data_IF_001556024991
#
_entry.id   IF_001556024991
#
_cell.length_a   1.000
_cell.length_b   1.000
_cell.length_c   1.000
_cell.angle_alpha   90.00
_cell.angle_beta   90.00
_cell.angle_gamma   90.00
#
_symmetry.space_group_name_H-M   'P 1'
#
loop_
_entity.id
_entity.type
_entity.pdbx_description
1 polymer ?
#
# COMPACT_ATOMS: atom_id res chain seq x y z
N UNK A 1 28.56 -9.41 35.31
CA UNK A 1 28.38 -9.44 34.10
C UNK A 1 26.65 -10.49 33.62
N UNK A 2 26.37 -11.36 34.69
CA UNK A 2 24.73 -11.64 34.35
C UNK A 2 23.90 -10.54 34.68
N UNK A 3 24.23 -9.84 35.86
CA UNK A 3 22.90 -8.66 35.52
C UNK A 3 22.95 -7.78 34.29
N UNK A 4 24.49 -7.59 33.46
CA UNK A 4 24.37 -6.51 32.69
C UNK A 4 23.67 -7.31 31.32
N UNK A 5 23.31 -8.84 31.49
CA UNK A 5 23.51 -9.84 30.13
C UNK A 5 21.50 -9.80 30.40
N UNK A 6 20.87 -9.89 31.14
CA UNK A 6 19.44 -9.55 31.53
C UNK A 6 19.26 -8.18 30.80
N UNK A 7 19.96 -7.51 31.31
CA UNK A 7 19.22 -5.88 31.43
C UNK A 7 18.85 -5.87 28.85
N UNK A 8 20.12 -6.31 28.88
CA UNK A 8 20.58 -6.45 27.52
C UNK A 8 19.12 -7.18 26.75
N UNK A 9 18.76 -8.19 27.56
CA UNK A 9 17.94 -9.22 26.61
C UNK A 9 16.17 -8.65 27.08
N UNK A 10 16.14 -8.29 28.13
CA UNK A 10 15.09 -7.29 28.40
C UNK A 10 14.79 -5.90 27.06
N UNK A 11 15.78 -5.11 27.52
CA UNK A 11 15.72 -4.18 26.65
C UNK A 11 15.82 -4.44 24.93
N UNK A 12 16.13 -5.39 24.33
CA UNK A 12 15.64 -5.87 23.19
C UNK A 12 14.59 -6.35 23.28
N UNK A 13 13.77 -6.97 23.99
CA UNK A 13 13.02 -7.32 23.92
C UNK A 13 11.60 -6.30 23.96
N UNK A 14 11.96 -5.15 24.79
CA UNK A 14 11.05 -4.22 24.82
C UNK A 14 10.99 -3.19 23.39
N UNK A 15 12.32 -2.73 22.94
CA UNK A 15 12.57 -2.68 21.68
C UNK A 15 12.00 -3.27 20.64
N UNK A 16 11.91 -4.81 20.28
CA UNK A 16 11.12 -5.66 19.25
C UNK A 16 9.33 -5.40 19.36
N UNK A 17 8.71 -5.28 20.89
CA UNK A 17 7.40 -4.57 21.02
C UNK A 17 7.56 -3.71 20.35
N UNK A 18 8.13 -2.65 20.75
CA UNK A 18 8.00 -0.79 20.55
C UNK A 18 7.97 -0.97 18.60
N UNK A 19 8.73 -1.41 18.40
CA UNK A 19 9.13 -1.31 16.51
C UNK A 19 7.58 -1.97 16.28
N UNK A 20 7.51 -3.10 16.85
CA UNK A 20 5.78 -3.89 16.15
C UNK A 20 4.62 -3.03 16.27
N UNK A 21 4.80 -2.17 17.76
CA UNK A 21 3.45 -1.08 17.99
C UNK A 21 3.52 -0.36 17.01
N UNK A 22 4.62 0.27 16.36
CA UNK A 22 4.89 1.11 15.79
C UNK A 22 3.94 0.74 14.18
N UNK A 23 4.20 -0.23 13.62
CA UNK A 23 3.84 -0.75 12.40
C UNK A 23 1.96 -0.42 12.40
N UNK A 24 1.71 -0.88 13.80
CA UNK A 24 0.08 -0.82 13.88
C UNK A 24 -0.87 0.23 13.87
N UNK A 25 0.05 1.84 13.79
CA UNK A 25 -0.18 3.05 13.68
C UNK A 25 -0.24 4.28 12.73
N UNK A 26 0.15 3.70 11.37
CA UNK A 26 0.78 3.84 10.68
C UNK A 26 -0.62 4.98 9.67
N UNK A 27 -1.09 5.54 9.40
CA UNK A 27 -1.77 6.68 8.45
C UNK A 27 -1.64 6.41 7.73
N UNK A 28 -2.76 6.52 6.58
CA UNK A 28 -2.43 6.39 4.75
C UNK A 28 -1.91 7.47 4.16
N UNK A 29 -2.12 8.90 5.12
CA UNK A 29 -1.09 10.30 4.73
C UNK A 29 0.03 9.86 4.88
N UNK A 30 0.34 9.35 6.34
CA UNK A 30 2.24 8.92 5.80
C UNK A 30 3.14 8.01 4.97
N UNK A 31 1.74 7.28 4.24
CA UNK A 31 2.55 6.51 3.42
C UNK A 31 2.95 7.07 1.68
N UNK A 32 2.44 8.04 1.08
CA UNK A 32 2.39 8.94 0.86
C UNK A 32 1.85 10.35 0.88
N UNK A 33 2.60 11.09 1.13
CA UNK A 33 2.90 12.51 1.67
C UNK A 33 2.39 13.09 0.47
N UNK A 34 1.46 14.46 1.21
CA UNK A 34 0.75 15.21 -0.24
C UNK A 34 -0.06 14.61 -0.86
N UNK A 35 -0.25 12.94 -0.81
CA UNK A 35 -1.79 12.25 -1.61
C UNK A 35 -2.62 12.71 -1.16
N UNK A 36 -3.85 12.55 -1.83
CA UNK A 36 -5.02 13.30 -1.34
C UNK A 36 -5.54 11.34 -0.92
N UNK A 37 -5.90 11.61 0.06
CA UNK A 37 -7.03 9.95 0.02
C UNK A 37 -8.42 10.28 -0.82
N UNK A 38 -8.45 9.60 -1.23
CA UNK A 38 -10.15 8.94 -1.89
C UNK A 38 -10.83 7.81 -1.55
N UNK A 39 -9.95 7.16 -0.25
CA UNK A 39 -11.24 6.15 0.76
C UNK A 39 -9.95 5.73 1.36
N UNK A 40 -10.30 5.95 3.10
CA UNK A 40 -9.77 5.62 3.99
C UNK A 40 -10.14 4.00 4.33
N UNK A 41 -11.28 3.73 3.88
CA UNK A 41 -11.52 2.23 3.91
C UNK A 41 -10.91 1.38 3.07
N UNK A 42 -10.94 1.61 2.07
CA UNK A 42 -10.11 0.55 0.76
C UNK A 42 -8.86 0.91 1.21
N UNK A 43 -8.09 1.85 1.87
CA UNK A 43 -6.91 2.54 1.59
C UNK A 43 -6.48 2.68 -0.08
N UNK A 44 -7.16 3.67 -0.14
CA UNK A 44 -6.64 4.45 -1.57
C UNK A 44 -6.55 5.90 -1.77
N UNK A 45 -4.86 6.29 -2.33
CA UNK A 45 -4.66 7.37 -2.32
C UNK A 45 -4.52 8.24 -4.01
N UNK A 46 -4.21 9.18 -4.02
CA UNK A 46 -4.31 9.67 -5.34
C UNK A 46 -3.18 10.84 -5.21
N UNK A 47 -2.08 10.60 -5.53
CA UNK A 47 -1.34 11.50 -6.37
C UNK A 47 -0.40 11.96 -7.30
N UNK A 48 -0.34 12.64 -7.91
CA UNK A 48 0.45 13.13 -9.25
C UNK A 48 -0.55 12.43 -10.53
N UNK A 49 -2.15 11.98 -10.47
CA UNK A 49 -2.59 11.47 -11.29
C UNK A 49 -2.63 9.81 -10.99
N UNK A 50 -1.87 9.71 -10.23
CA UNK A 50 -1.82 8.73 -10.24
C UNK A 50 -2.69 7.75 -8.95
N UNK A 51 -3.29 6.71 -8.86
CA UNK A 51 -3.92 6.15 -8.04
C UNK A 51 -3.76 5.27 -7.20
N UNK A 52 -3.16 4.89 -5.94
CA UNK A 52 -2.05 4.10 -5.36
C UNK A 52 -3.66 3.50 -5.14
N UNK A 53 -3.73 1.67 -4.67
CA UNK A 53 -4.73 1.18 -4.05
C UNK A 53 -3.45 0.17 -2.93
N UNK A 54 -3.45 0.73 -1.76
CA UNK A 54 -2.46 0.02 -0.42
C UNK A 54 -3.08 -0.65 0.16
N UNK A 55 -4.80 -0.78 0.66
CA UNK A 55 -5.32 -1.22 0.95
C UNK A 55 -4.96 -0.82 2.83
N UNK A 56 -5.69 -1.45 3.22
CA UNK A 56 -5.30 -0.86 4.55
C UNK A 56 -4.52 -1.92 5.93
N UNK A 57 -3.57 -2.49 5.61
CA UNK A 57 -2.84 -3.75 5.98
C UNK A 57 -1.36 -2.96 5.35
N UNK A 58 -0.43 -3.36 6.45
CA UNK A 58 0.85 -3.35 6.42
C UNK A 58 1.56 -2.32 5.49
N UNK A 59 0.64 -0.62 6.25
CA UNK A 59 1.17 0.70 5.78
C UNK A 59 2.74 0.26 5.74
N UNK A 60 3.08 0.23 6.50
CA UNK A 60 4.91 0.49 6.72
C UNK A 60 5.78 -0.03 5.77
N UNK A 61 4.86 -1.48 5.38
CA UNK A 61 5.31 -2.17 4.13
C UNK A 61 5.60 -1.37 2.69
N UNK A 62 4.55 -1.20 2.88
CA UNK A 62 3.88 -0.30 1.53
C UNK A 62 4.76 0.70 1.57
N UNK A 63 4.79 1.55 2.25
CA UNK A 63 6.02 2.59 1.89
C UNK A 63 7.15 2.51 2.33
N UNK A 64 8.01 1.67 2.30
CA UNK A 64 8.91 0.88 2.00
C UNK A 64 9.31 0.38 0.81
N UNK A 65 7.93 -0.17 0.44
CA UNK A 65 8.05 -0.69 -0.96
C UNK A 65 7.45 0.39 -1.94
N UNK A 66 7.23 1.92 -2.01
CA UNK A 66 6.58 2.78 -2.78
C UNK A 66 8.09 3.57 -2.85
N UNK A 67 8.93 3.76 -1.70
CA UNK A 67 10.48 4.42 -1.70
C UNK A 67 11.48 3.53 -2.45
N UNK A 68 11.97 1.85 -2.42
CA UNK A 68 12.25 1.64 -3.33
C UNK A 68 12.36 1.27 -4.61
N UNK A 69 10.70 1.09 -5.04
CA UNK A 69 10.47 0.87 -6.43
C UNK A 69 10.23 2.20 -7.25
N UNK A 70 10.54 3.66 -6.31
CA UNK A 70 10.12 5.16 -7.27
C UNK A 70 9.01 5.02 -7.79
N UNK A 71 7.67 4.66 -6.86
CA UNK A 71 7.09 4.59 -7.12
C UNK A 71 5.80 6.02 -7.44
N UNK A 72 6.58 7.16 -6.83
CA UNK A 72 6.24 8.08 -6.65
C UNK A 72 6.37 9.23 -8.20
N UNK A 73 7.59 8.44 -8.57
CA UNK A 73 8.09 9.63 -10.02
C UNK A 73 7.34 9.54 -10.90
N UNK A 74 5.95 8.51 -11.05
CA UNK A 74 5.18 8.02 -11.95
C UNK A 74 3.98 9.55 -11.70
N UNK A 75 3.89 9.64 -13.02
CA UNK A 75 3.15 11.15 -13.60
C UNK A 75 1.92 10.38 -14.51
N UNK A 76 1.30 10.84 -14.86
CA UNK A 76 0.09 10.77 -15.35
C UNK A 76 -1.20 9.46 -14.76
N UNK A 77 -2.22 9.37 -15.85
CA UNK A 77 -2.98 8.61 -15.28
C UNK A 77 -2.79 7.02 -15.12
N UNK A 78 -2.21 6.33 -13.97
CA UNK A 78 -2.03 5.49 -13.64
C UNK A 78 -2.37 4.98 -12.81
N UNK A 79 -2.67 3.30 -12.07
CA UNK A 79 -3.15 2.81 -11.33
C UNK A 79 -1.93 1.96 -10.71
N UNK A 80 -1.43 1.86 -9.18
CA UNK A 80 -0.23 1.15 -9.22
C UNK A 80 -1.43 0.47 -7.85
N UNK A 81 -1.74 -0.88 -8.02
CA UNK A 81 -2.43 -2.19 -6.91
C UNK A 81 -1.01 -2.65 -6.24
N UNK A 82 -1.23 -2.23 -5.04
CA UNK A 82 -0.22 -2.62 -3.79
C UNK A 82 -1.06 -3.58 -2.87
N UNK A 83 -2.08 -4.07 -3.43
CA UNK A 83 -2.68 -4.98 -1.79
C UNK A 83 -2.02 -6.21 -1.78
N UNK A 84 -1.61 -7.15 -2.91
CA UNK A 84 -0.98 -8.14 -2.68
C UNK A 84 0.08 -7.86 -2.24
N UNK A 85 0.56 -9.40 -1.08
CA UNK A 85 1.45 -9.59 -0.54
C UNK A 85 3.01 -9.51 -1.33
N UNK A 86 3.11 -9.97 -2.46
CA UNK A 86 4.30 -10.06 -3.62
C UNK A 86 4.30 -9.29 -4.57
N UNK A 87 3.39 -8.76 -5.30
CA UNK A 87 3.19 -8.46 -6.31
C UNK A 87 2.75 -6.50 -6.59
N UNK A 88 3.46 -5.92 -7.32
CA UNK A 88 2.87 -4.78 -7.88
C UNK A 88 2.33 -4.88 -8.64
N UNK A 89 1.10 -4.04 -8.92
CA UNK A 89 0.62 -4.11 -10.45
C UNK A 89 0.06 -2.80 -11.06
N UNK A 90 0.92 -2.37 -11.90
CA UNK A 90 0.72 -1.09 -12.16
C UNK A 90 0.19 -1.38 -14.24
N UNK A 91 -1.12 -0.64 -13.60
CA UNK A 91 -1.44 -0.22 -14.98
C UNK A 91 -1.32 1.34 -15.51
N UNK A 92 -1.29 1.19 -16.62
CA UNK A 92 -0.97 2.95 -17.25
C UNK A 92 -2.67 2.55 -18.15
N UNK A 93 -2.81 3.94 -17.98
CA UNK A 93 -4.62 3.67 -18.37
C UNK A 93 -4.50 5.35 -19.03
N UNK A 94 -5.67 5.72 -19.68
CA UNK A 94 -6.03 6.50 -20.47
C UNK A 94 -7.18 7.36 -19.36
N UNK A 95 -7.16 7.98 -18.35
CA UNK A 95 -7.39 8.85 -17.34
C UNK A 95 -8.58 7.79 -16.69
N UNK A 96 -8.70 8.54 -15.29
CA UNK A 96 -10.12 7.45 -14.48
C UNK A 96 -11.41 7.86 -14.54
N UNK A 97 -11.47 6.86 -15.62
CA UNK A 97 -13.18 7.18 -16.77
C UNK A 97 -13.50 5.86 -17.64
N UNK A 98 -12.67 4.71 -17.87
CA UNK A 98 -13.06 4.18 -18.72
C UNK A 98 -12.71 2.61 -18.33
N UNK A 99 -13.62 2.69 -17.17
CA UNK A 99 -14.33 1.41 -17.20
C UNK A 99 -15.09 0.97 -18.21
N UNK A 100 -13.92 0.14 -18.67
CA UNK A 100 -14.56 -0.70 -20.10
C UNK A 100 -15.76 -1.81 -19.25
N UNK A 101 -17.20 -1.31 -19.41
CA UNK A 101 -18.11 -2.37 -19.31
C UNK A 101 -17.40 -3.87 -19.89
N UNK A 102 -17.58 -4.62 -19.16
CA UNK A 102 -17.36 -5.98 -20.00
C UNK A 102 -18.51 -6.56 -20.33
N UNK A 103 -18.84 -6.46 -21.76
CA UNK A 103 -19.85 -6.84 -22.23
C UNK A 103 -20.66 -8.42 -21.68
N UNK A 104 -21.82 -7.80 -20.84
CA UNK A 104 -22.44 -9.36 -20.25
C UNK A 104 -23.12 -9.74 -21.52
N UNK A 105 -22.60 -10.27 -22.27
CA UNK A 105 -23.14 -11.14 -23.82
C UNK A 105 -22.07 -11.87 -24.13
N UNK A 106 -21.64 -13.01 -23.53
CA UNK A 106 -21.19 -14.53 -23.73
C UNK A 106 -21.55 -15.67 -23.16
N UNK A 107 -22.94 -16.11 -22.62
CA UNK A 107 -23.63 -16.64 -22.44
C UNK A 107 -24.89 -16.86 -22.19
N UNK A 108 -25.21 -17.13 -24.02
CA UNK A 108 -26.55 -18.09 -24.48
C UNK A 108 -26.32 -18.36 -26.00
N UNK A 109 -25.63 -19.73 -25.76
CA UNK A 109 -26.10 -20.82 -26.82
C UNK A 109 -24.78 -21.93 -26.21
N UNK A 110 -25.58 -22.88 -26.05
CA UNK A 110 -25.35 -24.22 -26.21
C UNK A 110 -26.63 -24.84 -26.64
N UNK A 111 -26.56 -25.48 -27.67
CA UNK A 111 -28.14 -26.51 -28.21
C UNK A 111 -28.10 -27.90 -27.40
#
# INVERSE_FOLDING_TARGET
>A
MILIAIIVVVGLIFIVIVVKKREAYMLLDEVIPEGRVVSQEEGTIEYHGVRYLLGTHDLMRRKDLIERLQLLDFEGPATVDMRFDTQVIIKQGTGFGAQKSVPHSAQSRRK
#
